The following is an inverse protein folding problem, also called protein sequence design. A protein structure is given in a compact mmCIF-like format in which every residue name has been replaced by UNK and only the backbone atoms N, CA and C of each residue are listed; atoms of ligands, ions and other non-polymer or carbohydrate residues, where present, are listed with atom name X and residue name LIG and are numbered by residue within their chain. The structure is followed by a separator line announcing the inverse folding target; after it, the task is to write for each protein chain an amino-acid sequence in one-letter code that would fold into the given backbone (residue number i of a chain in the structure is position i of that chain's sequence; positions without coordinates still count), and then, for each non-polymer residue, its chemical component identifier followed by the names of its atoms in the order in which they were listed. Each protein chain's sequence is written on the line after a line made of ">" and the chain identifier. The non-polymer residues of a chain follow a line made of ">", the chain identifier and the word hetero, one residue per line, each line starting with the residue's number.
data_IF_956853567161
#
_entry.id   IF_956853567161
#
_cell.length_a   1.000
_cell.length_b   1.000
_cell.length_c   1.000
_cell.angle_alpha   90.00
_cell.angle_beta   90.00
_cell.angle_gamma   90.00
#
_symmetry.space_group_name_H-M   'P 1'
#
loop_
_entity.id
_entity.type
_entity.pdbx_description
1 polymer ?
#
# COMPACT_ATOMS: atom_id res chain seq x y z
N UNK A 1 63.32 -9.53 -42.20
CA UNK A 1 62.44 -8.61 -42.41
C UNK A 1 61.36 -8.82 -41.56
N UNK A 2 61.56 -7.83 -40.01
CA UNK A 2 60.71 -8.53 -38.83
C UNK A 2 59.89 -7.48 -38.54
N UNK A 3 58.47 -7.52 -38.64
CA UNK A 3 57.68 -6.80 -39.04
C UNK A 3 57.49 -6.94 -37.25
N UNK A 4 57.23 -6.02 -36.35
CA UNK A 4 56.54 -5.68 -35.13
C UNK A 4 55.08 -5.98 -35.57
N UNK A 5 54.06 -6.52 -35.00
CA UNK A 5 52.48 -6.00 -35.46
C UNK A 5 52.57 -5.04 -33.69
N UNK A 6 51.78 -3.81 -33.76
CA UNK A 6 51.72 -3.13 -32.22
C UNK A 6 50.39 -3.71 -32.22
N UNK A 7 50.25 -4.58 -31.10
CA UNK A 7 48.73 -4.52 -30.58
C UNK A 7 48.14 -3.36 -30.17
N UNK A 8 47.04 -2.62 -30.69
CA UNK A 8 46.68 -1.85 -29.36
C UNK A 8 45.15 -2.09 -28.78
N UNK A 9 45.62 -2.04 -27.48
CA UNK A 9 44.40 -2.68 -26.28
C UNK A 9 43.81 -1.57 -26.31
N UNK A 10 42.10 -2.14 -26.68
CA UNK A 10 41.60 -0.79 -26.50
C UNK A 10 40.95 -1.06 -25.75
N UNK A 11 40.91 -0.33 -24.13
CA UNK A 11 40.54 -0.40 -23.19
C UNK A 11 39.21 -0.07 -23.03
N UNK A 12 38.22 -0.90 -23.13
CA UNK A 12 36.64 -0.22 -23.09
C UNK A 12 36.49 -0.05 -21.45
N UNK A 13 35.34 1.38 -21.13
CA UNK A 13 35.48 1.45 -19.60
C UNK A 13 34.38 0.78 -19.23
N UNK A 14 35.30 0.25 -18.44
CA UNK A 14 33.81 -0.80 -17.39
C UNK A 14 32.94 0.22 -17.03
N UNK A 15 31.88 0.00 -17.19
CA UNK A 15 30.74 0.68 -17.16
C UNK A 15 29.93 -0.09 -15.17
N UNK A 16 30.55 0.85 -14.15
CA UNK A 16 30.34 0.83 -12.93
C UNK A 16 28.74 0.76 -12.89
N UNK A 17 28.01 0.01 -13.05
CA UNK A 17 26.92 -0.17 -12.25
C UNK A 17 27.08 0.28 -10.93
N UNK A 18 25.75 1.52 -10.63
CA UNK A 18 25.59 1.78 -9.04
C UNK A 18 25.29 1.06 -8.18
N UNK A 19 26.10 0.12 -7.02
CA UNK A 19 25.59 -0.43 -6.24
C UNK A 19 24.03 0.18 -5.89
N UNK A 20 23.13 -1.25 -5.88
CA UNK A 20 21.75 -0.94 -5.32
C UNK A 20 22.12 -1.14 -3.94
N UNK A 21 21.02 -0.09 -3.42
CA UNK A 21 21.39 0.03 -2.28
C UNK A 21 19.58 -0.68 -1.78
N UNK A 22 19.61 -2.01 -1.28
CA UNK A 22 18.15 -2.04 -0.72
C UNK A 22 17.85 -1.36 0.27
N UNK A 23 16.45 -0.40 -0.09
CA UNK A 23 15.79 0.00 1.05
C UNK A 23 14.73 -0.24 1.83
N UNK A 24 14.66 -0.96 2.74
CA UNK A 24 13.69 -1.54 3.55
C UNK A 24 12.70 -0.21 4.23
N UNK A 25 11.03 0.04 3.82
CA UNK A 25 10.70 0.72 4.50
C UNK A 25 9.31 0.55 5.47
N UNK A 26 9.39 -1.39 5.92
CA UNK A 26 9.06 -1.74 6.52
C UNK A 26 9.29 -2.88 7.09
N UNK A 27 9.41 -3.40 8.85
CA UNK A 27 9.84 -4.31 8.78
C UNK A 27 8.42 -4.95 10.46
N UNK A 28 8.61 -6.26 10.39
CA UNK A 28 8.31 -7.03 11.15
C UNK A 28 6.67 -7.26 10.73
N UNK A 29 6.33 -7.20 8.99
CA UNK A 29 5.38 -7.56 8.59
C UNK A 29 4.81 -9.23 8.71
N UNK A 30 3.54 -9.77 8.73
CA UNK A 30 2.64 -10.67 8.72
C UNK A 30 2.45 -11.28 7.54
N UNK A 31 2.18 -12.79 6.97
CA UNK A 31 1.68 -12.97 5.69
C UNK A 31 0.85 -12.15 4.76
N UNK A 32 1.40 -12.02 3.70
CA UNK A 32 0.39 -11.04 3.03
C UNK A 32 0.74 -9.61 3.10
N UNK A 33 1.71 -9.27 3.57
CA UNK A 33 2.07 -7.70 4.39
C UNK A 33 1.70 -7.20 3.03
N UNK A 34 2.12 -6.93 1.76
CA UNK A 34 1.83 -5.92 0.77
C UNK A 34 1.18 -6.38 -0.27
N UNK A 35 0.22 -7.88 -0.39
CA UNK A 35 -0.12 -8.22 -1.34
C UNK A 35 -0.86 -9.28 -1.16
N UNK A 36 -2.40 -9.45 -1.31
CA UNK A 36 -3.26 -10.23 -1.73
C UNK A 36 -4.29 -10.20 -2.71
N UNK A 37 -4.25 -10.84 -4.03
CA UNK A 37 -5.03 -10.35 -5.43
C UNK A 37 -6.61 -10.25 -5.44
N UNK A 38 -6.64 -10.75 -4.01
CA UNK A 38 -8.14 -10.02 -3.38
C UNK A 38 -8.64 -9.23 -2.97
N UNK A 39 -7.63 -8.21 -2.53
CA UNK A 39 -7.50 -7.00 -1.24
C UNK A 39 -6.53 -5.96 -1.64
N UNK A 40 -6.98 -5.40 -2.56
CA UNK A 40 -6.42 -4.13 -3.43
C UNK A 40 -6.44 -2.79 -3.45
N UNK A 41 -6.03 -1.62 -3.79
CA UNK A 41 -4.35 -2.06 -4.07
C UNK A 41 -4.08 -1.42 -2.66
N UNK A 42 -2.53 -1.65 -2.40
CA UNK A 42 -1.78 -1.26 -1.34
C UNK A 42 -0.92 -0.17 -1.68
N UNK A 43 -1.25 -0.10 -2.88
CA UNK A 43 -0.21 1.64 -3.05
C UNK A 43 -1.35 2.30 -4.41
N UNK A 44 -0.98 3.54 -3.94
CA UNK A 44 -1.29 5.00 -5.52
C UNK A 44 -0.63 5.69 -5.81
N UNK A 45 -0.47 5.93 -7.03
CA UNK A 45 0.75 7.14 -7.26
C UNK A 45 0.00 7.94 -7.73
N UNK A 46 0.30 9.34 -7.18
CA UNK A 46 -0.64 10.48 -7.28
C UNK A 46 0.60 11.94 -6.86
N UNK A 47 0.28 12.39 -8.18
CA UNK A 47 1.02 13.65 -8.74
C UNK A 47 2.85 13.28 -8.67
N UNK A 48 3.28 12.69 -8.40
CA UNK A 48 4.84 12.20 -8.18
C UNK A 48 5.21 11.30 -7.42
N UNK A 49 3.86 11.22 -6.23
CA UNK A 49 4.43 10.63 -4.99
C UNK A 49 3.47 9.02 -5.40
N UNK A 50 4.22 8.04 -4.50
CA UNK A 50 3.81 7.16 -4.13
C UNK A 50 3.43 6.58 -2.68
N UNK A 51 1.80 6.17 -2.43
CA UNK A 51 1.33 6.51 -1.21
C UNK A 51 1.43 4.74 -0.92
N UNK A 52 1.72 4.00 0.28
CA UNK A 52 2.11 2.70 0.29
C UNK A 52 0.95 2.66 1.58
N UNK A 53 0.42 1.59 1.80
CA UNK A 53 -0.16 0.65 2.47
C UNK A 53 0.53 -0.71 3.21
N UNK A 54 0.42 -0.90 4.41
CA UNK A 54 1.02 -2.35 4.98
C UNK A 54 0.79 -2.61 6.09
N UNK A 55 1.14 -3.94 6.28
CA UNK A 55 1.08 -4.24 7.60
C UNK A 55 2.51 -4.71 8.29
N UNK A 56 2.77 -3.91 9.63
CA UNK A 56 4.21 -4.08 9.80
C UNK A 56 4.19 -3.72 11.59
N UNK A 57 5.41 -4.04 11.88
CA UNK A 57 5.86 -3.44 13.44
C UNK A 57 5.36 -4.81 14.42
N UNK A 58 4.96 -5.98 13.44
CA UNK A 58 5.99 -7.14 14.49
C UNK A 58 6.64 -7.64 15.41
N UNK A 59 6.96 -8.48 16.07
CA UNK A 59 8.40 -8.55 16.62
C UNK A 59 8.89 -9.82 15.48
N UNK A 60 10.24 -9.07 15.02
CA UNK A 60 11.00 -9.76 14.52
C UNK A 60 11.34 -11.52 14.89
N UNK A 61 11.45 -12.72 14.40
CA UNK A 61 11.44 -13.50 14.56
C UNK A 61 9.71 -14.25 15.27
N UNK A 62 8.75 -13.64 15.32
CA UNK A 62 7.17 -13.98 15.46
C UNK A 62 6.83 -15.36 14.37
N UNK A 63 6.17 -15.79 14.89
CA UNK A 63 5.24 -16.97 14.01
C UNK A 63 4.86 -16.20 12.71
N UNK A 64 4.45 -16.71 11.65
CA UNK A 64 3.81 -15.77 10.27
C UNK A 64 2.55 -15.51 10.76
N UNK A 65 1.82 -15.41 12.11
CA UNK A 65 1.10 -14.54 12.83
C UNK A 65 1.00 -13.81 13.80
N UNK A 66 2.11 -12.79 13.16
CA UNK A 66 2.81 -11.91 14.35
C UNK A 66 1.97 -10.54 14.38
N UNK A 67 1.53 -10.23 15.43
CA UNK A 67 0.84 -9.15 15.38
C UNK A 67 1.20 -7.62 14.99
N UNK A 68 0.76 -7.10 13.65
CA UNK A 68 1.06 -6.17 12.67
C UNK A 68 -0.08 -4.88 13.06
N UNK A 69 0.59 -3.65 12.65
CA UNK A 69 -0.44 -2.71 12.56
C UNK A 69 -0.26 -2.04 11.19
N UNK A 70 -1.98 -1.65 11.05
CA UNK A 70 -2.15 -0.72 9.59
C UNK A 70 -1.44 0.55 9.62
N UNK A 71 -0.21 0.57 8.36
CA UNK A 71 0.59 2.01 8.41
C UNK A 71 0.63 2.07 7.01
N UNK A 72 0.83 3.13 7.28
CA UNK A 72 1.08 4.38 5.58
C UNK A 72 2.68 4.96 5.61
N UNK A 73 2.87 5.28 4.40
CA UNK A 73 3.90 6.27 4.24
C UNK A 73 4.29 6.29 2.67
N UNK A 74 5.02 7.40 2.35
CA UNK A 74 5.06 8.08 1.33
C UNK A 74 6.39 7.04 0.59
N UNK A 75 6.44 7.24 -0.62
CA UNK A 75 7.82 6.96 -1.79
C UNK A 75 7.64 8.49 -2.64
N UNK A 76 8.89 9.13 -2.68
CA UNK A 76 8.76 10.09 -3.71
C UNK A 76 10.47 9.27 -4.57
N UNK A 77 9.98 9.04 -6.09
CA UNK A 77 11.14 8.35 -6.48
C UNK A 77 11.93 8.81 -7.42
N UNK A 78 11.42 10.46 -7.59
CA UNK A 78 12.68 11.62 -7.67
C UNK A 78 14.42 11.46 -6.89
N UNK A 79 13.52 11.46 -5.49
CA UNK A 79 14.55 11.94 -4.52
C UNK A 79 14.80 10.19 -3.85
N UNK A 80 14.07 9.17 -4.10
CA UNK A 80 14.37 8.15 -3.76
C UNK A 80 14.65 7.46 -2.14
N UNK A 81 13.61 8.35 -1.69
CA UNK A 81 13.21 8.39 -0.18
C UNK A 81 11.67 8.31 -0.02
N UNK A 82 11.84 7.19 1.31
CA UNK A 82 10.53 7.41 1.89
C UNK A 82 10.38 8.05 2.91
N UNK A 83 9.18 8.55 3.52
CA UNK A 83 9.02 9.51 4.82
C UNK A 83 8.53 8.47 5.37
N UNK A 84 8.83 9.32 7.14
CA UNK A 84 7.96 8.09 7.96
C UNK A 84 7.11 7.62 8.40
N UNK A 85 6.60 6.55 8.75
CA UNK A 85 5.92 5.92 8.81
C UNK A 85 4.88 6.41 9.65
N UNK A 86 3.28 6.72 9.14
CA UNK A 86 2.52 6.67 10.51
C UNK A 86 1.28 5.49 10.64
N UNK A 87 1.34 4.80 11.62
CA UNK A 87 0.63 4.25 12.33
C UNK A 87 -1.07 4.35 12.36
N UNK A 88 -2.20 3.84 11.62
CA UNK A 88 -3.69 4.20 11.04
C UNK A 88 -4.17 3.09 11.95
N UNK A 89 -3.72 1.69 12.55
CA UNK A 89 -4.47 0.77 12.67
C UNK A 89 -4.33 0.14 13.80
N UNK A 90 -4.97 -0.82 14.90
CA UNK A 90 -4.76 -1.48 15.66
C UNK A 90 -3.66 -2.49 15.49
N UNK A 91 -3.47 -3.16 16.57
CA UNK A 91 -2.62 -4.59 16.07
C UNK A 91 -3.17 -5.85 15.89
N UNK A 92 -3.37 -6.21 14.89
CA UNK A 92 -4.40 -7.82 14.48
C UNK A 92 -2.80 -9.16 13.79
N UNK A 93 -3.38 -10.12 14.49
CA UNK A 93 -2.83 -11.21 13.78
C UNK A 93 -3.79 -11.64 12.34
N UNK A 94 -4.54 -10.79 12.25
CA UNK A 94 -5.49 -11.59 11.00
C UNK A 94 -4.79 -10.91 9.99
N UNK A 95 -4.01 -11.39 8.65
CA UNK A 95 -4.08 -10.89 7.32
C UNK A 95 -5.45 -10.18 6.75
N UNK A 96 -5.94 -10.52 7.08
CA UNK A 96 -7.64 -10.28 6.50
C UNK A 96 -7.79 -8.53 6.41
N UNK A 97 -7.24 -8.16 8.02
CA UNK A 97 -7.41 -6.62 8.38
C UNK A 97 -6.30 -5.90 7.50
N UNK A 98 -5.67 -6.15 6.70
CA UNK A 98 -4.71 -5.72 5.56
C UNK A 98 -5.37 -4.44 5.10
N UNK A 99 -4.55 -3.32 5.07
CA UNK A 99 -5.11 -1.52 4.54
C UNK A 99 -5.16 -2.18 3.08
N UNK A 100 -5.82 -1.73 2.38
CA UNK A 100 -5.77 -0.51 1.05
C UNK A 100 -6.50 0.71 0.71
N UNK A 101 -5.26 1.15 0.02
CA UNK A 101 -5.66 2.65 -0.01
C UNK A 101 -5.95 3.18 -1.51
N UNK A 102 -6.56 4.16 -2.00
CA UNK A 102 -7.00 4.88 -2.84
C UNK A 102 -7.14 6.72 -2.95
N UNK A 103 -7.28 6.78 -3.97
CA UNK A 103 -7.25 8.67 -3.88
C UNK A 103 -8.86 8.88 -4.43
N UNK A 104 -9.35 9.94 -4.22
CA UNK A 104 -10.75 10.36 -4.66
C UNK A 104 -10.04 11.51 -5.84
N UNK A 105 -11.36 12.40 -6.41
CA UNK A 105 -10.98 12.98 -6.97
C UNK A 105 -10.52 14.80 -6.79
N UNK A 106 -10.46 14.51 -5.70
CA UNK A 106 -10.28 15.98 -4.47
C UNK A 106 -8.78 15.46 -3.96
N UNK A 107 -7.75 14.69 -4.41
CA UNK A 107 -6.64 14.34 -3.99
C UNK A 107 -6.43 13.31 -2.56
N UNK A 108 -7.59 13.35 -1.76
CA UNK A 108 -8.31 12.69 -0.79
C UNK A 108 -7.35 10.92 -0.82
N UNK A 109 -6.98 10.76 0.42
CA UNK A 109 -6.01 9.22 0.77
C UNK A 109 -7.19 8.93 1.14
N UNK A 110 -7.84 7.35 0.48
CA UNK A 110 -8.92 7.35 1.33
C UNK A 110 -8.27 5.69 1.92
N UNK A 111 -8.74 4.82 3.12
CA UNK A 111 -7.91 3.80 3.52
C UNK A 111 -9.10 2.99 3.77
N UNK A 112 -8.99 1.68 3.77
CA UNK A 112 -9.96 0.24 4.39
C UNK A 112 -8.84 -0.20 5.00
N UNK A 113 -9.13 -1.01 6.87
CA UNK A 113 -8.62 -1.58 7.04
C UNK A 113 -9.65 -2.28 8.65
N UNK A 114 -9.09 -3.46 8.88
CA UNK A 114 -9.65 -4.21 9.70
C UNK A 114 -10.94 -4.75 9.86
N UNK A 115 -11.32 -5.39 7.86
CA UNK A 115 -12.53 -6.25 7.71
C UNK A 115 -12.31 -7.71 7.68
N UNK A 116 -12.72 -8.32 8.84
CA UNK A 116 -13.04 -9.70 8.33
C UNK A 116 -13.97 -9.91 8.95
N UNK A 117 -15.12 -10.36 8.70
CA UNK A 117 -16.89 -10.69 9.42
C UNK A 117 -17.25 -9.54 9.83
N UNK A 118 -16.55 -8.60 10.06
CA UNK A 118 -17.17 -7.19 10.92
C UNK A 118 -16.85 -5.87 10.72
N UNK A 119 -17.45 -5.12 11.10
CA UNK A 119 -17.18 -3.85 10.80
C UNK A 119 -15.89 -3.46 10.95
N UNK A 120 -15.42 -3.17 9.53
CA UNK A 120 -13.86 -3.05 10.03
C UNK A 120 -13.92 -1.09 9.87
N UNK A 121 -12.67 -0.47 9.16
CA UNK A 121 -12.63 1.33 9.49
C UNK A 121 -12.20 2.00 7.97
N UNK A 122 -12.83 2.82 7.48
CA UNK A 122 -13.24 3.58 6.80
C UNK A 122 -12.17 4.93 7.12
N UNK A 123 -11.27 5.21 6.42
CA UNK A 123 -10.32 6.57 6.93
C UNK A 123 -10.29 7.06 5.79
N UNK A 124 -9.97 9.15 5.69
CA UNK A 124 -10.20 9.88 4.43
C UNK A 124 -8.72 10.93 5.31
N UNK A 125 -7.56 10.86 4.63
CA UNK A 125 -6.84 11.99 5.35
C UNK A 125 -7.46 13.38 5.29
N UNK A 126 -6.96 14.38 6.13
CA UNK A 126 -7.63 15.66 6.62
C UNK A 126 -7.57 16.51 5.42
N UNK A 127 -6.11 16.17 4.60
CA UNK A 127 -5.82 17.09 3.53
C UNK A 127 -5.37 16.42 2.44
N UNK A 128 -5.60 16.97 1.30
CA UNK A 128 -5.23 15.88 -0.11
C UNK A 128 -3.98 15.85 -0.14
N UNK A 129 -3.36 14.79 -0.47
CA UNK A 129 -2.29 14.06 -0.68
C UNK A 129 -1.02 13.98 -0.05
N UNK A 130 -1.68 14.12 1.27
CA UNK A 130 -1.03 14.00 3.13
C UNK A 130 -1.41 12.81 4.01
N UNK A 131 -0.32 12.00 4.01
CA UNK A 131 -0.91 11.16 4.84
C UNK A 131 -0.60 11.58 6.39
N UNK A 132 -0.21 13.06 7.14
CA UNK A 132 -0.41 13.34 8.08
C UNK A 132 1.20 12.66 9.25
N UNK A 133 0.89 13.10 10.35
CA UNK A 133 2.29 12.37 11.01
C UNK A 133 1.49 11.60 12.16
N UNK A 134 0.20 11.42 12.48
CA UNK A 134 -0.55 10.35 13.04
C UNK A 134 -1.84 10.12 12.40
N UNK A 135 -2.80 9.40 13.08
CA UNK A 135 -4.03 8.71 13.23
C UNK A 135 -5.17 10.32 12.91
N UNK A 136 -4.82 11.19 14.01
CA UNK A 136 -5.82 12.35 14.07
C UNK A 136 -6.08 13.34 12.85
N UNK A 137 -4.84 13.04 12.09
CA UNK A 137 -4.93 13.50 10.64
C UNK A 137 -5.28 13.19 9.59
N UNK A 138 -6.51 12.33 10.33
CA UNK A 138 -7.40 11.50 9.44
C UNK A 138 -8.77 11.34 10.19
N UNK A 139 -9.73 11.11 8.73
CA UNK A 139 -11.44 11.41 9.89
C UNK A 139 -11.77 10.20 9.41
N UNK A 140 -12.64 9.34 10.07
CA UNK A 140 -13.46 8.39 9.93
C UNK A 140 -14.54 8.53 8.97
N UNK A 141 -15.05 8.04 8.06
CA UNK A 141 -16.01 8.00 6.64
C UNK A 141 -16.77 6.74 6.72
N UNK A 142 -17.95 7.14 5.91
CA UNK A 142 -18.94 6.12 5.71
C UNK A 142 -18.64 4.80 5.42
N UNK A 143 -19.18 3.71 5.67
CA UNK A 143 -18.73 2.00 5.30
C UNK A 143 -19.30 1.89 4.22
N UNK A 144 -19.29 0.88 3.28
CA UNK A 144 -19.56 0.35 2.24
C UNK A 144 -20.46 -0.33 2.79
N UNK A 145 -20.60 -1.49 3.70
CA UNK A 145 -21.29 -2.49 4.18
C UNK A 145 -21.16 -2.53 5.76
N UNK A 146 -21.68 -3.59 6.47
CA UNK A 146 -21.56 -3.76 8.02
C UNK A 146 -20.52 -4.38 8.38
N UNK A 147 -20.37 -5.46 7.45
CA UNK A 147 -19.51 -6.92 7.14
C UNK A 147 -18.95 -6.93 5.55
N UNK A 148 -17.74 -6.89 5.70
CA UNK A 148 -16.70 -7.18 4.42
C UNK A 148 -15.69 -8.21 5.09
N UNK A 149 -15.03 -8.86 3.38
CA UNK A 149 -13.19 -8.89 3.39
C UNK A 149 -12.91 -9.02 1.90
N UNK A 150 -11.68 -8.88 2.09
CA UNK A 150 -10.78 -8.37 0.93
C UNK A 150 -11.54 -7.95 -0.28
N UNK A 151 -11.40 -6.44 0.70
CA UNK A 151 -11.47 -5.11 -0.26
C UNK A 151 -10.73 -4.91 -1.53
N UNK A 152 -11.60 -4.57 -2.35
CA UNK A 152 -10.73 -4.31 -3.51
C UNK A 152 -11.55 -3.19 -4.56
N UNK A 153 -10.58 -1.90 -4.30
CA UNK A 153 -11.05 -1.03 -4.74
C UNK A 153 -10.39 -0.47 -6.13
N UNK A 154 -11.42 0.29 -6.97
CA UNK A 154 -10.98 1.10 -8.11
C UNK A 154 -11.97 2.09 -8.63
N UNK A 155 -11.25 3.25 -9.63
CA UNK A 155 -12.14 3.91 -9.85
C UNK A 155 -12.38 3.66 -11.34
N UNK A 156 -13.36 4.09 -11.72
CA UNK A 156 -14.26 3.51 -13.00
C UNK A 156 -14.73 4.86 -13.60
N UNK A 157 -15.29 4.62 -14.79
CA UNK A 157 -15.83 5.70 -15.63
C UNK A 157 -17.22 6.89 -14.73
N UNK A 158 -16.95 7.81 -15.34
CA UNK A 158 -17.60 8.76 -14.49
C UNK A 158 -17.05 9.59 -13.33
N UNK A 159 -15.77 9.13 -13.21
CA UNK A 159 -15.59 9.60 -11.97
C UNK A 159 -15.84 8.86 -10.79
N UNK A 160 -16.39 7.55 -11.01
CA UNK A 160 -17.08 6.47 -9.83
C UNK A 160 -15.99 5.77 -8.87
N UNK A 161 -15.75 5.67 -7.96
CA UNK A 161 -15.33 4.75 -7.30
C UNK A 161 -16.37 3.18 -7.22
N UNK A 162 -15.57 2.01 -7.00
CA UNK A 162 -16.16 0.53 -6.85
C UNK A 162 -15.36 0.25 -5.79
N UNK A 163 -16.35 -0.77 -5.01
CA UNK A 163 -15.72 -1.26 -3.86
C UNK A 163 -15.96 -2.66 -3.94
N UNK A 164 -15.54 -3.60 -4.33
CA UNK A 164 -15.81 -5.36 -4.63
C UNK A 164 -15.17 -5.68 -3.01
N UNK A 165 -16.07 -6.65 -2.86
CA UNK A 165 -15.90 -7.23 -1.42
C UNK A 165 -16.39 -8.82 -1.47
N UNK A 166 -16.42 -9.38 -0.55
CA UNK A 166 -17.04 -10.67 -0.17
C UNK A 166 -17.85 -10.08 1.29
N UNK A 167 -18.93 -10.58 1.56
CA UNK A 167 -20.06 -10.41 2.69
C UNK A 167 -20.10 -10.67 3.84
N UNK A 168 -19.23 -11.76 4.14
CA UNK A 168 -19.10 -12.17 5.25
C UNK A 168 -17.47 -13.68 4.65
N UNK A 169 -18.21 -14.95 5.15
CA UNK A 169 -17.50 -15.97 5.16
C UNK A 169 -16.96 -16.42 4.41
N UNK A 170 -16.16 -17.95 4.13
CA UNK A 170 -15.69 -18.17 3.11
C UNK A 170 -17.28 -18.69 2.10
N UNK A 171 -18.35 -19.20 2.49
CA UNK A 171 -19.13 -19.33 1.64
C UNK A 171 -20.38 -18.44 1.69
N UNK A 172 -19.87 -17.32 1.51
CA UNK A 172 -20.89 -15.53 1.19
C UNK A 172 -20.66 -15.26 -0.17
N UNK A 173 -21.36 -14.81 -0.45
CA UNK A 173 -21.06 -14.18 -2.00
C UNK A 173 -20.10 -12.88 -2.23
N UNK A 174 -19.42 -12.66 -3.21
CA UNK A 174 -18.99 -11.63 -3.79
C UNK A 174 -19.97 -10.48 -4.32
N UNK A 175 -19.65 -8.97 -4.23
CA UNK A 175 -20.66 -8.12 -4.41
C UNK A 175 -20.08 -6.81 -4.80
N UNK A 176 -20.42 -5.43 -4.91
CA UNK A 176 -20.02 -4.41 -5.13
C UNK A 176 -20.76 -3.23 -4.90
N UNK A 177 -20.27 -2.10 -4.36
CA UNK A 177 -20.80 -0.55 -4.21
C UNK A 177 -19.91 0.04 -5.19
N UNK A 178 -20.65 0.96 -6.12
CA UNK A 178 -20.35 2.28 -6.51
C UNK A 178 -20.52 3.60 -5.71
N UNK A 179 -19.75 4.08 -5.90
CA UNK A 179 -20.28 5.75 -5.00
C UNK A 179 -19.92 6.82 -6.45
N UNK A 180 -20.83 7.78 -6.30
CA UNK A 180 -20.14 8.96 -7.09
C UNK A 180 -20.26 10.60 -6.08
N UNK A 181 -19.72 9.97 -4.76
CA UNK A 181 -19.70 11.32 -4.16
C UNK A 181 -17.85 11.21 -3.51
N UNK A 182 -17.45 10.74 -4.30
CA UNK A 182 -15.67 10.35 -3.74
C UNK A 182 -15.93 9.79 -2.76
N UNK A 183 -16.62 8.61 -2.14
CA UNK A 183 -16.39 7.76 -1.08
C UNK A 183 -17.09 7.52 -0.41
#
# INVERSE_FOLDING_TARGET
>A
MQKCLMLCLMLLPVQSFAEQTLQCFGQGGQIKMLYDSRQRPQSVYLNGTLYIVFNGGGMPGDKPKAKTKSMVLTYDPLSRKFSDIVTIGKASSDHHDGPVIWADTEERLHVFYDWHHSLGTHLISNEPRRIGTSLDEWSAASVPAPKMSYQWTSRIYDNKQLVFYRTDGHYSSWTYRITSDNG
#
